data_IF_124659280571
#
_entry.id   IF_124659280571
#
_cell.length_a   1.000
_cell.length_b   1.000
_cell.length_c   1.000
_cell.angle_alpha   90.00
_cell.angle_beta   90.00
_cell.angle_gamma   90.00
#
_symmetry.space_group_name_H-M   'P 1'
#
loop_
_entity.id
_entity.type
_entity.pdbx_description
1 polymer ?
#
# COMPACT_ATOMS: atom_id res chain seq x y z
N UNK A 1 3.17 19.29 33.10
CA UNK A 1 4.20 18.62 33.05
C UNK A 1 3.77 17.12 33.77
N UNK A 2 3.48 16.15 32.99
CA UNK A 2 2.98 14.64 33.48
C UNK A 2 3.97 14.02 34.35
N UNK A 3 4.34 13.87 35.84
CA UNK A 3 5.16 13.64 36.82
C UNK A 3 4.94 11.85 36.94
N UNK A 4 6.18 11.42 36.47
CA UNK A 4 5.99 9.82 36.93
C UNK A 4 5.63 9.21 37.69
N UNK A 5 4.88 8.15 38.23
CA UNK A 5 4.97 7.73 39.96
C UNK A 5 5.87 6.99 40.57
N UNK A 6 5.90 7.21 41.85
CA UNK A 6 7.34 7.42 42.35
C UNK A 6 8.13 8.67 42.37
N UNK A 7 7.83 9.76 42.34
CA UNK A 7 8.55 10.91 41.86
C UNK A 7 7.79 11.94 42.29
N UNK A 8 8.49 12.87 43.07
CA UNK A 8 7.35 14.34 43.41
C UNK A 8 7.43 15.24 42.30
N UNK A 9 7.02 16.09 41.81
CA UNK A 9 6.95 17.14 41.17
C UNK A 9 7.72 17.85 41.09
N UNK A 10 8.36 18.16 42.28
CA UNK A 10 9.60 19.42 42.17
C UNK A 10 11.34 17.79 42.19
N UNK A 11 11.16 17.07 42.42
CA UNK A 11 12.03 16.03 42.23
C UNK A 11 12.58 15.64 40.76
N UNK A 12 11.09 15.61 40.10
CA UNK A 12 11.37 15.50 38.66
C UNK A 12 11.29 16.31 37.52
N UNK A 13 10.96 17.74 37.96
CA UNK A 13 11.16 18.97 37.87
C UNK A 13 12.79 19.45 37.39
N UNK A 14 13.30 19.14 38.74
CA UNK A 14 14.32 19.24 39.34
C UNK A 14 15.56 18.51 37.99
N UNK A 15 15.49 17.12 37.99
CA UNK A 15 15.58 16.10 37.17
C UNK A 15 15.73 16.87 35.85
N UNK A 16 14.60 16.75 35.30
CA UNK A 16 14.18 17.68 33.63
C UNK A 16 15.17 19.05 33.58
N UNK A 17 15.12 19.69 34.40
CA UNK A 17 16.06 20.86 34.61
C UNK A 17 17.33 20.58 34.03
N UNK A 18 17.71 19.73 34.81
CA UNK A 18 19.77 19.24 34.84
C UNK A 18 19.64 18.12 33.63
N UNK A 19 19.41 17.69 33.20
CA UNK A 19 18.45 16.57 31.57
C UNK A 19 18.85 17.61 30.54
N UNK A 20 18.05 18.71 30.52
CA UNK A 20 17.65 20.06 29.36
C UNK A 20 19.19 20.28 29.39
N UNK A 21 19.98 21.21 30.84
CA UNK A 21 21.00 21.58 30.72
C UNK A 21 22.55 20.81 30.30
N UNK A 22 22.03 19.47 30.45
CA UNK A 22 23.37 18.46 30.08
C UNK A 22 23.28 18.37 28.12
N UNK A 23 21.69 18.25 27.84
CA UNK A 23 21.05 18.58 26.35
C UNK A 23 22.34 19.62 25.76
N UNK A 24 22.03 20.85 25.98
CA UNK A 24 22.58 21.79 25.64
C UNK A 24 23.69 21.87 25.67
N UNK A 25 24.72 21.40 26.72
CA UNK A 25 26.14 21.39 26.82
C UNK A 25 25.93 20.16 25.64
N UNK A 26 25.96 19.22 25.40
CA UNK A 26 25.84 18.15 24.47
C UNK A 26 25.79 18.87 23.33
N UNK A 27 24.68 19.38 23.24
CA UNK A 27 24.27 19.97 21.63
C UNK A 27 25.26 21.07 21.18
N UNK A 28 25.71 22.00 21.80
CA UNK A 28 26.54 22.73 21.38
C UNK A 28 28.20 22.00 21.46
N UNK A 29 28.30 21.11 21.97
CA UNK A 29 30.21 20.47 21.68
C UNK A 29 29.69 19.33 20.42
N UNK A 30 28.34 18.54 19.98
CA UNK A 30 28.39 18.60 18.26
C UNK A 30 28.46 19.46 17.34
N UNK A 31 27.70 20.48 17.79
CA UNK A 31 27.88 21.10 16.62
C UNK A 31 29.02 22.51 16.77
N UNK A 32 30.14 22.21 17.50
CA UNK A 32 31.37 22.47 17.60
C UNK A 32 32.12 21.60 17.14
N UNK A 33 32.28 20.45 17.22
CA UNK A 33 32.86 18.92 16.37
C UNK A 33 32.25 19.65 15.12
N UNK A 34 31.31 19.41 14.71
CA UNK A 34 30.35 19.90 13.03
C UNK A 34 31.20 20.92 12.66
N UNK A 35 31.24 22.07 12.71
CA UNK A 35 31.94 23.48 13.00
C UNK A 35 33.61 23.15 12.29
N UNK A 36 33.96 22.42 13.31
CA UNK A 36 35.48 21.93 13.29
C UNK A 36 35.24 21.32 11.98
N UNK A 37 34.58 20.38 11.65
CA UNK A 37 34.54 19.77 10.21
C UNK A 37 34.37 20.44 9.28
N UNK A 38 33.93 21.31 9.49
CA UNK A 38 33.60 22.38 8.39
C UNK A 38 34.68 23.53 8.19
N UNK A 39 35.49 23.97 9.24
CA UNK A 39 36.77 24.40 9.24
C UNK A 39 37.71 23.70 8.54
N UNK A 40 38.45 22.13 8.78
CA UNK A 40 38.99 21.62 8.50
C UNK A 40 38.36 21.21 6.79
N UNK A 41 37.12 20.78 6.30
CA UNK A 41 37.01 20.53 5.15
C UNK A 41 35.79 21.52 4.45
N UNK A 42 35.92 22.86 4.21
CA UNK A 42 35.08 23.47 3.45
C UNK A 42 33.63 23.10 3.32
N UNK A 43 32.37 23.44 2.85
CA UNK A 43 31.25 23.42 1.92
C UNK A 43 32.04 23.30 0.56
N UNK A 44 32.09 21.88 -0.34
CA UNK A 44 32.05 22.05 -1.94
C UNK A 44 31.37 22.26 -2.57
N UNK A 45 31.59 22.77 -3.67
CA UNK A 45 30.71 23.06 -4.80
C UNK A 45 30.10 22.76 -5.81
N UNK A 46 30.61 21.14 -5.89
CA UNK A 46 29.99 19.93 -6.91
C UNK A 46 29.30 18.57 -5.30
N UNK A 47 28.68 18.23 -6.48
CA UNK A 47 28.06 16.99 -5.53
C UNK A 47 27.84 15.75 -5.69
N UNK A 48 29.42 15.45 -6.77
CA UNK A 48 29.86 14.10 -6.74
C UNK A 48 31.07 13.51 -6.86
N UNK A 49 31.90 14.53 -6.42
CA UNK A 49 33.18 14.33 -5.69
C UNK A 49 34.06 14.34 -4.88
N UNK A 50 33.80 13.06 -3.67
CA UNK A 50 34.61 13.54 -2.38
C UNK A 50 36.09 13.70 -2.33
N UNK A 51 35.86 14.92 -2.16
CA UNK A 51 36.92 15.57 -1.78
C UNK A 51 37.93 15.67 -0.81
N UNK A 52 38.34 14.56 -0.26
CA UNK A 52 38.74 13.91 0.17
C UNK A 52 38.25 13.87 1.83
N UNK A 53 36.77 14.79 1.79
CA UNK A 53 36.17 14.21 2.92
C UNK A 53 36.32 13.32 4.16
N UNK A 54 35.83 12.19 3.29
CA UNK A 54 35.77 11.09 4.05
C UNK A 54 37.15 10.80 4.62
N UNK A 55 38.29 10.50 4.33
CA UNK A 55 39.68 10.78 4.49
C UNK A 55 39.94 11.53 5.61
N UNK A 56 39.31 12.71 5.31
CA UNK A 56 39.79 13.69 6.61
C UNK A 56 39.41 13.62 7.89
N UNK A 57 37.89 13.75 7.53
CA UNK A 57 37.01 12.77 8.50
C UNK A 57 37.00 11.40 9.17
N UNK A 58 37.85 10.43 8.43
CA UNK A 58 38.28 9.16 9.26
C UNK A 58 39.29 9.45 10.10
N UNK A 59 40.18 9.64 9.66
CA UNK A 59 41.75 10.44 10.07
C UNK A 59 41.39 10.89 11.63
N UNK A 60 40.84 12.28 11.69
CA UNK A 60 40.29 13.24 12.41
C UNK A 60 39.31 11.88 13.86
N UNK A 61 38.36 11.13 13.17
CA UNK A 61 37.34 10.09 14.26
C UNK A 61 38.40 9.64 14.70
N UNK A 62 39.14 8.93 13.97
CA UNK A 62 40.50 7.81 14.84
C UNK A 62 41.17 8.29 15.76
N UNK A 63 42.20 9.71 15.77
CA UNK A 63 42.19 11.03 16.98
C UNK A 63 41.57 10.93 18.16
N UNK A 64 40.50 11.19 18.00
CA UNK A 64 39.41 11.91 19.01
C UNK A 64 38.60 10.83 19.46
N UNK A 65 38.50 9.64 18.97
CA UNK A 65 37.94 8.54 19.45
C UNK A 65 36.60 8.42 19.23
N UNK A 66 36.23 8.99 18.13
CA UNK A 66 34.51 9.03 17.45
C UNK A 66 34.59 7.98 15.98
N UNK A 67 33.52 7.82 15.79
CA UNK A 67 33.17 7.06 14.74
C UNK A 67 32.91 8.49 13.80
N UNK A 68 33.77 7.62 12.32
CA UNK A 68 33.73 8.74 10.81
C UNK A 68 32.18 9.33 10.60
N UNK A 69 31.49 8.13 10.46
CA UNK A 69 30.10 8.50 10.20
C UNK A 69 29.02 9.41 11.66
N UNK A 70 29.83 9.09 12.91
CA UNK A 70 29.47 10.53 13.44
C UNK A 70 29.85 11.77 12.94
N UNK A 71 30.40 12.20 12.73
CA UNK A 71 31.32 13.45 12.55
C UNK A 71 30.61 13.85 11.23
N UNK A 72 30.36 12.84 10.34
CA UNK A 72 30.00 12.74 8.88
C UNK A 72 28.42 13.49 9.26
N UNK A 73 27.84 12.98 10.19
CA UNK A 73 26.19 13.35 10.55
C UNK A 73 26.56 14.86 11.12
N UNK A 74 27.84 14.89 12.09
CA UNK A 74 27.71 16.32 13.07
C UNK A 74 28.27 17.78 11.77
N UNK A 75 28.61 17.02 10.75
CA UNK A 75 29.12 18.37 9.64
C UNK A 75 28.30 18.53 8.64
N UNK A 76 27.44 17.43 8.27
CA UNK A 76 25.94 17.72 7.55
C UNK A 76 25.01 18.81 8.64
N UNK A 77 24.75 18.30 9.59
CA UNK A 77 23.87 19.19 10.22
C UNK A 77 24.42 20.62 10.50
N UNK A 78 25.82 20.75 10.93
CA UNK A 78 26.22 22.27 10.83
C UNK A 78 26.31 22.97 9.60
N UNK A 79 26.32 22.07 8.37
CA UNK A 79 26.34 22.84 6.97
C UNK A 79 24.94 23.43 7.13
N UNK A 80 23.77 22.47 7.46
CA UNK A 80 22.56 23.27 7.24
C UNK A 80 22.01 23.98 8.42
N UNK A 81 22.83 24.18 9.40
CA UNK A 81 22.24 25.12 10.59
C UNK A 81 23.66 26.13 10.81
N UNK A 82 23.89 27.10 10.13
CA UNK A 82 24.59 27.89 10.57
C UNK A 82 24.94 28.81 12.21
N UNK A 83 26.08 29.20 12.44
CA UNK A 83 26.40 29.43 13.80
C UNK A 83 25.13 30.50 14.03
N UNK A 84 24.95 31.61 13.06
CA UNK A 84 23.22 32.68 13.65
C UNK A 84 22.30 32.66 13.38
N UNK A 85 22.13 30.84 12.94
CA UNK A 85 20.66 30.18 12.38
C UNK A 85 20.04 29.46 13.79
N UNK A 86 20.93 28.90 14.25
CA UNK A 86 20.75 28.22 15.24
C UNK A 86 19.84 28.04 16.57
N UNK A 87 18.65 27.14 16.53
CA UNK A 87 17.71 27.74 17.78
C UNK A 87 17.91 27.13 18.97
N UNK A 88 18.04 28.13 19.86
CA UNK A 88 18.70 28.23 21.00
C UNK A 88 17.62 27.24 22.34
N UNK A 89 18.17 26.13 22.59
CA UNK A 89 17.36 25.11 24.13
C UNK A 89 16.82 24.32 22.77
N UNK A 90 16.93 24.19 21.71
CA UNK A 90 17.00 22.79 20.75
C UNK A 90 17.95 22.19 20.40
N UNK A 91 17.28 20.96 20.74
CA UNK A 91 18.23 19.81 20.91
C UNK A 91 18.87 19.93 19.48
N UNK A 92 20.07 19.03 19.29
CA UNK A 92 20.74 19.08 18.08
C UNK A 92 20.04 17.83 17.30
N UNK A 93 19.73 16.78 17.93
CA UNK A 93 18.67 15.78 17.33
C UNK A 93 17.31 16.64 16.72
N UNK A 94 16.71 17.57 17.22
CA UNK A 94 15.55 18.23 16.03
C UNK A 94 15.83 18.94 15.23
N UNK A 95 17.52 19.82 15.42
CA UNK A 95 17.89 20.40 14.31
C UNK A 95 18.23 19.38 12.67
N UNK A 96 18.71 18.07 13.32
CA UNK A 96 18.69 17.21 12.52
C UNK A 96 17.90 16.78 11.83
N UNK A 97 16.52 16.37 12.29
CA UNK A 97 15.09 16.27 11.67
C UNK A 97 15.16 17.20 10.53
N UNK A 98 15.09 18.73 11.06
CA UNK A 98 15.14 19.58 10.07
C UNK A 98 16.39 19.78 8.92
N UNK A 99 17.09 19.25 9.15
CA UNK A 99 18.02 19.68 8.45
C UNK A 99 18.06 19.45 6.84
N UNK A 100 17.03 18.32 6.14
CA UNK A 100 16.73 17.88 4.83
C UNK A 100 15.93 19.01 4.66
N UNK A 101 15.00 19.70 5.44
CA UNK A 101 13.89 20.64 5.10
C UNK A 101 14.13 22.28 4.11
N UNK A 102 13.57 22.86 3.42
CA UNK A 102 14.26 24.06 2.73
C UNK A 102 13.70 25.11 3.27
N UNK A 103 12.80 25.24 4.70
CA UNK A 103 12.32 26.09 5.58
C UNK A 103 12.43 25.95 6.71
N UNK A 104 13.62 24.93 6.50
CA UNK A 104 13.93 24.42 8.51
C UNK A 104 13.86 26.00 9.25
N UNK A 105 14.58 27.31 8.65
CA UNK A 105 15.06 28.00 9.67
C UNK A 105 13.56 28.67 10.74
N UNK A 106 12.68 28.70 9.18
CA UNK A 106 11.46 29.20 9.43
C UNK A 106 10.64 28.07 10.91
N UNK A 107 10.83 26.75 10.15
CA UNK A 107 9.95 25.90 11.20
C UNK A 107 10.73 25.57 12.58
N UNK A 108 12.29 25.84 12.75
CA UNK A 108 12.59 25.73 14.12
C UNK A 108 11.84 26.86 15.05
N UNK A 109 11.76 28.30 15.12
CA UNK A 109 11.42 29.06 15.35
C UNK A 109 9.86 28.67 15.84
N UNK A 110 9.18 27.87 15.61
CA UNK A 110 7.76 27.68 15.86
C UNK A 110 7.36 26.57 16.53
N UNK A 111 8.05 26.31 17.60
CA UNK A 111 7.10 25.04 18.44
C UNK A 111 5.98 24.58 18.55
N UNK A 112 5.67 23.56 18.39
CA UNK A 112 3.93 23.40 18.47
C UNK A 112 4.06 23.30 20.19
N UNK A 113 2.66 22.75 20.90
CA UNK A 113 2.18 22.59 21.95
C UNK A 113 2.65 21.46 22.07
N UNK A 114 3.67 20.88 23.27
CA UNK A 114 3.92 19.32 23.64
C UNK A 114 2.96 18.36 24.53
N UNK A 115 2.08 17.98 23.79
CA UNK A 115 0.95 17.76 24.59
C UNK A 115 1.05 16.60 25.85
N UNK A 116 2.17 16.41 26.55
CA UNK A 116 2.51 15.84 27.78
C UNK A 116 2.71 16.83 28.65
N UNK A 117 3.96 18.05 28.30
CA UNK A 117 3.92 19.06 29.10
C UNK A 117 2.92 20.16 29.03
N UNK A 118 2.44 20.64 27.85
CA UNK A 118 1.04 21.68 27.65
C UNK A 118 2.09 23.07 27.29
N UNK A 119 3.72 22.60 26.97
CA UNK A 119 4.58 23.82 27.16
C UNK A 119 5.05 23.79 25.71
N UNK A 120 4.94 24.92 24.63
CA UNK A 120 5.34 25.39 23.36
C UNK A 120 6.93 25.08 23.33
N UNK A 121 7.36 23.48 23.03
CA UNK A 121 8.77 23.34 23.06
C UNK A 121 9.11 21.84 21.63
N UNK A 122 9.81 22.03 21.03
CA UNK A 122 10.16 20.94 20.33
C UNK A 122 10.74 19.68 21.11
N UNK A 123 10.05 18.28 20.81
CA UNK A 123 10.73 17.49 21.48
C UNK A 123 10.76 16.57 20.09
N UNK A 124 11.80 15.27 19.85
CA UNK A 124 11.93 14.39 18.89
C UNK A 124 10.68 14.36 18.25
N UNK A 125 9.27 14.00 18.62
CA UNK A 125 8.47 13.15 18.02
C UNK A 125 7.85 14.44 17.63
N UNK A 126 7.47 15.54 17.92
CA UNK A 126 7.16 16.76 17.41
C UNK A 126 7.89 16.78 16.17
N UNK A 127 9.15 17.02 16.00
CA UNK A 127 9.89 17.45 14.96
C UNK A 127 10.00 16.62 13.81
N UNK A 128 9.63 14.98 14.30
CA UNK A 128 9.30 13.94 13.32
C UNK A 128 8.26 14.18 12.59
N UNK A 129 6.89 14.56 13.41
CA UNK A 129 5.68 14.94 12.92
C UNK A 129 5.79 16.08 12.32
N UNK A 130 6.53 16.87 12.20
CA UNK A 130 6.23 18.40 12.17
C UNK A 130 7.17 18.23 10.43
N UNK A 131 7.85 17.21 9.94
CA UNK A 131 8.66 16.91 8.68
C UNK A 131 7.71 15.18 8.26
N UNK A 132 6.44 15.07 8.87
CA UNK A 132 5.82 14.09 8.03
C UNK A 132 6.15 12.55 8.12
N UNK A 133 7.45 12.39 9.10
CA UNK A 133 8.15 11.21 9.61
C UNK A 133 6.90 10.39 10.65
N UNK A 134 6.95 9.08 10.78
CA UNK A 134 6.08 8.46 11.80
C UNK A 134 6.77 8.74 13.17
N UNK A 135 6.77 9.34 14.28
CA UNK A 135 7.14 9.34 15.59
C UNK A 135 7.33 8.27 16.14
N UNK A 136 8.42 7.85 16.69
CA UNK A 136 8.79 7.31 17.84
C UNK A 136 7.16 6.94 18.65
N UNK A 137 6.97 7.45 19.60
CA UNK A 137 5.82 7.49 20.38
C UNK A 137 4.41 8.18 19.16
N UNK A 138 3.79 7.28 19.14
CA UNK A 138 2.54 7.22 18.47
C UNK A 138 0.93 7.49 19.42
N UNK A 139 0.44 8.85 19.08
CA UNK A 139 -0.45 9.37 20.02
C UNK A 139 -1.85 9.10 18.80
N UNK A 140 -1.95 9.22 17.85
CA UNK A 140 -3.06 9.18 16.88
C UNK A 140 -3.11 7.64 16.74
N UNK A 141 -4.55 7.23 16.40
CA UNK A 141 -4.52 5.80 15.31
C UNK A 141 -4.07 6.02 14.71
N UNK A 142 -3.91 6.67 13.86
CA UNK A 142 -3.36 7.11 12.33
C UNK A 142 -1.77 6.69 12.46
N UNK A 143 -0.94 7.38 13.66
CA UNK A 143 0.45 7.49 13.88
C UNK A 143 0.81 5.86 14.34
N UNK A 144 0.09 5.49 15.18
CA UNK A 144 0.12 3.66 15.62
C UNK A 144 -0.17 2.97 14.22
N UNK A 145 -0.91 3.07 13.57
CA UNK A 145 -1.03 2.42 12.20
C UNK A 145 0.11 2.25 11.07
N UNK A 146 0.42 3.60 11.23
CA UNK A 146 1.58 3.99 10.08
C UNK A 146 3.30 3.32 11.17
N UNK A 147 3.02 3.08 12.07
CA UNK A 147 4.24 2.92 12.98
C UNK A 147 4.13 1.32 12.54
N UNK A 148 2.94 0.30 12.93
CA UNK A 148 2.95 -0.98 12.28
C UNK A 148 3.12 -1.14 11.28
N UNK A 149 3.02 -0.56 10.02
CA UNK A 149 3.73 -0.58 8.16
C UNK A 149 5.09 -0.35 8.51
N UNK A 150 5.43 0.84 9.21
CA UNK A 150 7.33 0.86 9.21
C UNK A 150 7.60 -0.52 9.78
N UNK A 151 7.18 -1.14 11.03
CA UNK A 151 8.04 -2.21 11.51
C UNK A 151 7.58 -3.56 10.97
N UNK A 152 6.76 -3.83 9.73
CA UNK A 152 6.61 -4.83 9.06
C UNK A 152 7.20 -4.47 7.32
N UNK A 153 8.07 -4.00 6.97
CA UNK A 153 8.96 -3.76 5.75
C UNK A 153 8.64 -5.04 4.80
N UNK A 154 8.74 -5.88 5.17
CA UNK A 154 8.73 -7.50 4.51
C UNK A 154 7.35 -8.09 4.64
N UNK A 155 7.28 -8.27 3.05
CA UNK A 155 5.94 -9.03 2.89
C UNK A 155 5.75 -10.20 3.58
N UNK A 156 6.62 -11.26 3.76
CA UNK A 156 6.35 -12.25 4.50
C UNK A 156 5.95 -11.89 6.18
N UNK A 157 6.73 -11.33 7.21
CA UNK A 157 6.35 -10.85 8.53
C UNK A 157 5.35 -10.43 8.49
N UNK A 158 4.72 -9.27 7.46
CA UNK A 158 3.39 -8.71 7.35
C UNK A 158 2.49 -9.52 7.06
N UNK A 159 2.16 -10.51 6.19
CA UNK A 159 1.39 -11.75 6.10
C UNK A 159 1.38 -12.47 7.23
N UNK A 160 2.42 -13.03 7.49
CA UNK A 160 2.03 -13.84 9.22
C UNK A 160 1.35 -12.66 10.14
N UNK A 161 2.20 -12.07 10.50
CA UNK A 161 1.43 -10.85 11.46
C UNK A 161 -0.07 -10.56 11.40
N UNK A 162 -0.51 -10.06 9.96
CA UNK A 162 -1.94 -10.00 9.20
C UNK A 162 -3.14 -11.70 9.33
N UNK A 163 -2.12 -12.72 9.19
CA UNK A 163 -2.75 -14.05 9.36
C UNK A 163 -3.25 -14.01 10.84
N UNK A 164 -2.16 -13.70 12.16
CA UNK A 164 -2.19 -13.95 13.64
C UNK A 164 -3.35 -13.14 13.74
N UNK A 165 -3.28 -11.79 13.84
CA UNK A 165 -4.56 -11.08 13.97
C UNK A 165 -5.91 -11.29 13.12
N UNK A 166 -5.69 -11.93 12.48
CA UNK A 166 -7.34 -12.36 11.41
C UNK A 166 -7.73 -14.02 12.60
N UNK A 167 -6.72 -14.64 13.37
CA UNK A 167 -7.33 -15.25 14.27
C UNK A 167 -8.33 -14.73 15.45
N UNK A 168 -8.48 -13.28 15.74
CA UNK A 168 -9.17 -12.74 16.38
C UNK A 168 -10.81 -12.32 16.18
N UNK A 169 -11.46 -13.09 16.29
CA UNK A 169 -12.85 -13.31 15.53
C UNK A 169 -13.17 -11.32 15.38
N UNK A 170 -13.41 -10.63 16.05
CA UNK A 170 -13.73 -9.14 16.21
C UNK A 170 -12.61 -8.49 14.99
N UNK A 171 -11.81 -8.72 14.75
CA UNK A 171 -10.70 -8.59 13.69
C UNK A 171 -11.05 -8.90 12.38
N UNK A 172 -10.99 -10.26 12.16
CA UNK A 172 -11.67 -10.80 11.10
C UNK A 172 -13.02 -10.13 10.54
N UNK A 173 -13.74 -10.37 11.22
CA UNK A 173 -15.68 -9.46 11.18
C UNK A 173 -15.52 -7.84 10.70
N UNK A 174 -14.43 -7.25 11.35
CA UNK A 174 -14.78 -5.79 10.74
C UNK A 174 -13.56 -5.40 9.45
N UNK A 175 -12.68 -6.81 9.21
CA UNK A 175 -11.62 -6.78 8.13
C UNK A 175 -12.86 -7.12 7.00
N UNK A 176 -13.55 -8.04 7.04
CA UNK A 176 -14.47 -8.48 6.02
C UNK A 176 -15.70 -8.00 5.60
N UNK A 177 -15.63 -6.59 7.03
CA UNK A 177 -17.02 -5.78 6.68
C UNK A 177 -16.56 -4.67 5.55
N UNK A 178 -15.12 -4.21 5.76
CA UNK A 178 -14.63 -3.66 4.78
C UNK A 178 -14.64 -3.91 3.45
N UNK A 179 -15.58 -3.34 2.59
CA UNK A 179 -15.45 -3.14 1.25
C UNK A 179 -14.26 -3.51 0.39
N UNK A 180 -13.32 -1.95 0.85
CA UNK A 180 -11.62 -2.33 0.32
C UNK A 180 -11.10 -3.96 0.66
N UNK A 181 -10.84 -4.21 1.62
CA UNK A 181 -10.33 -5.15 2.04
C UNK A 181 -10.68 -6.51 1.33
N UNK A 182 -12.38 -6.77 1.79
CA UNK A 182 -13.05 -7.82 0.60
C UNK A 182 -12.28 -7.46 -1.00
N UNK A 183 -12.12 -6.47 -1.68
CA UNK A 183 -11.73 -6.74 -2.94
C UNK A 183 -10.16 -6.73 -3.37
N UNK A 184 -9.58 -6.47 -2.34
CA UNK A 184 -8.07 -7.17 -2.02
C UNK A 184 -7.98 -8.41 -2.01
N UNK A 185 -8.69 -9.04 -0.92
CA UNK A 185 -8.49 -10.68 -0.69
C UNK A 185 -8.99 -11.25 -1.67
N UNK A 186 -9.98 -11.09 -2.23
CA UNK A 186 -10.75 -11.58 -3.77
C UNK A 186 -9.82 -11.17 -4.77
N UNK A 187 -9.12 -10.20 -4.59
CA UNK A 187 -7.90 -10.13 -6.38
C UNK A 187 -6.69 -10.88 -5.99
N UNK A 188 -6.37 -11.10 -4.73
CA UNK A 188 -5.05 -12.04 -4.29
C UNK A 188 -5.87 -13.66 -4.32
N UNK A 189 -7.27 -13.93 -4.40
CA UNK A 189 -7.05 -15.16 -4.22
C UNK A 189 -7.77 -15.73 -6.30
N UNK A 190 -8.15 -14.11 -6.94
CA UNK A 190 -8.06 -14.77 -7.94
C UNK A 190 -6.62 -14.77 -8.95
N UNK A 191 -5.62 -14.19 -8.56
CA UNK A 191 -4.50 -13.88 -9.05
C UNK A 191 -3.75 -15.46 -8.45
N UNK A 192 -4.27 -16.17 -7.43
CA UNK A 192 -3.85 -17.14 -7.03
C UNK A 192 -3.99 -18.56 -8.06
N UNK A 193 -5.80 -18.62 -8.48
CA UNK A 193 -6.33 -19.60 -9.50
C UNK A 193 -5.72 -19.50 -10.70
N UNK A 194 -5.61 -18.04 -11.00
CA UNK A 194 -5.10 -18.27 -12.47
C UNK A 194 -3.06 -18.58 -12.32
N UNK A 195 -2.85 -17.83 -11.45
CA UNK A 195 -1.52 -18.84 -11.25
C UNK A 195 -1.52 -20.21 -11.11
N UNK A 196 -2.24 -21.25 -10.51
CA UNK A 196 -2.24 -22.36 -10.28
C UNK A 196 -3.02 -22.93 -12.38
N UNK A 197 -3.54 -22.45 -12.16
CA UNK A 197 -4.12 -23.06 -13.79
C UNK A 197 -2.94 -22.93 -15.03
N UNK A 198 -1.70 -21.52 -14.85
CA UNK A 198 -1.41 -21.20 -15.79
C UNK A 198 0.00 -22.29 -15.46
N UNK A 199 0.17 -22.95 -14.17
CA UNK A 199 0.75 -23.79 -13.35
C UNK A 199 0.65 -25.11 -13.70
N UNK A 200 -0.33 -25.55 -13.85
CA UNK A 200 -0.91 -26.84 -14.28
C UNK A 200 -0.58 -26.79 -15.14
N UNK A 201 -0.12 -27.89 -15.65
CA UNK A 201 0.47 -28.75 -16.87
C UNK A 201 -0.90 -28.12 -17.84
N UNK A 202 -0.60 -27.70 -19.23
CA UNK A 202 -1.82 -28.22 -19.91
C UNK A 202 -1.53 -29.80 -20.39
N UNK A 203 -2.27 -30.37 -19.64
CA UNK A 203 -2.43 -32.00 -19.61
C UNK A 203 -3.29 -31.50 -21.17
N UNK A 204 -3.57 -31.07 -21.98
CA UNK A 204 -4.44 -31.59 -23.04
C UNK A 204 -4.50 -32.93 -23.29
N UNK A 205 -5.49 -33.32 -22.06
CA UNK A 205 -6.56 -34.27 -21.84
C UNK A 205 -7.46 -33.96 -23.47
N UNK A 206 -7.26 -34.71 -24.67
CA UNK A 206 -8.34 -33.68 -25.71
C UNK A 206 -9.91 -34.48 -25.15
N UNK A 207 -10.45 -32.96 -25.20
CA UNK A 207 -11.54 -32.94 -24.94
C UNK A 207 -12.23 -33.88 -25.35
N UNK A 208 -12.82 -35.30 -24.05
CA UNK A 208 -12.94 -36.56 -24.16
C UNK A 208 -13.55 -36.47 -25.68
N UNK A 209 -12.55 -37.25 -26.17
CA UNK A 209 -13.14 -37.79 -28.02
C UNK A 209 -13.99 -38.47 -28.02
N UNK A 210 -15.11 -37.56 -28.06
CA UNK A 210 -16.68 -38.26 -28.84
C UNK A 210 -16.26 -38.45 -29.90
N UNK A 211 -16.15 -39.66 -30.23
CA UNK A 211 -16.19 -39.82 -31.32
C UNK A 211 -16.83 -39.24 -32.38
N UNK A 212 -16.25 -38.57 -33.37
CA UNK A 212 -17.36 -37.60 -34.06
C UNK A 212 -18.55 -38.71 -34.63
N UNK A 213 -19.60 -38.01 -34.20
CA UNK A 213 -21.11 -39.27 -34.66
C UNK A 213 -21.20 -38.54 -36.08
N UNK A 214 -20.46 -37.08 -37.03
CA UNK A 214 -20.33 -36.83 -38.23
C UNK A 214 -19.70 -36.80 -38.39
N UNK A 215 -19.14 -37.29 -40.12
CA UNK A 215 -18.15 -37.23 -40.68
C UNK A 215 -18.03 -35.83 -41.38
N UNK A 216 -17.06 -34.37 -40.64
CA UNK A 216 -17.16 -33.53 -41.20
C UNK A 216 -17.11 -33.35 -42.59
N UNK A 217 -16.37 -34.25 -43.24
CA UNK A 217 -16.34 -33.89 -45.13
C UNK A 217 -17.97 -34.41 -45.48
N UNK A 218 -19.05 -34.81 -44.63
CA UNK A 218 -20.15 -35.53 -45.51
C UNK A 218 -21.18 -34.11 -45.03
N UNK A 219 -20.94 -33.27 -44.17
CA UNK A 219 -21.71 -32.05 -43.65
C UNK A 219 -22.61 -31.56 -44.41
N UNK A 220 -23.86 -31.06 -44.48
CA UNK A 220 -24.48 -30.35 -45.17
C UNK A 220 -24.05 -28.35 -44.35
N UNK A 221 -23.58 -27.54 -45.33
CA UNK A 221 -23.01 -26.54 -45.00
C UNK A 221 -23.46 -25.54 -43.63
N UNK A 222 -25.25 -26.41 -43.90
CA UNK A 222 -26.29 -25.61 -43.09
C UNK A 222 -26.03 -25.85 -41.38
N UNK A 223 -25.46 -27.02 -41.05
CA UNK A 223 -25.53 -27.97 -40.46
C UNK A 223 -24.02 -27.52 -39.49
N UNK A 224 -22.90 -27.67 -40.12
CA UNK A 224 -21.84 -26.69 -39.95
C UNK A 224 -21.87 -25.20 -38.96
N UNK A 225 -22.80 -24.43 -39.84
CA UNK A 225 -23.04 -23.57 -39.48
C UNK A 225 -23.63 -23.28 -38.37
N UNK A 226 -24.19 -23.91 -37.83
CA UNK A 226 -25.31 -24.35 -36.75
C UNK A 226 -24.38 -24.69 -35.36
N UNK A 227 -23.66 -25.51 -35.98
CA UNK A 227 -22.91 -26.27 -35.02
C UNK A 227 -21.51 -25.41 -34.71
N UNK A 228 -21.28 -24.25 -35.82
CA UNK A 228 -20.21 -23.00 -35.18
C UNK A 228 -20.95 -21.76 -34.38
N UNK A 229 -22.29 -21.81 -34.37
CA UNK A 229 -22.96 -20.64 -33.93
C UNK A 229 -22.97 -21.41 -32.37
N UNK A 230 -23.34 -23.00 -32.14
CA UNK A 230 -23.38 -23.25 -30.67
C UNK A 230 -22.23 -23.06 -30.09
N UNK A 231 -21.09 -23.14 -30.81
CA UNK A 231 -19.63 -23.51 -30.08
C UNK A 231 -19.51 -22.16 -29.53
N UNK A 232 -19.57 -21.22 -30.87
CA UNK A 232 -19.01 -19.70 -30.32
C UNK A 232 -19.70 -19.26 -29.68
N UNK A 233 -21.24 -19.21 -29.48
CA UNK A 233 -22.23 -18.61 -28.05
C UNK A 233 -21.32 -19.76 -26.79
N UNK A 234 -21.26 -20.75 -26.48
CA UNK A 234 -20.87 -21.60 -25.29
C UNK A 234 -19.50 -20.93 -24.79
N UNK A 235 -18.34 -21.19 -26.00
CA UNK A 235 -17.40 -20.40 -25.86
C UNK A 235 -17.29 -19.05 -25.25
N UNK A 236 -17.86 -18.04 -25.80
CA UNK A 236 -18.11 -16.51 -25.49
C UNK A 236 -18.88 -16.67 -23.43
N UNK A 237 -19.94 -17.37 -23.66
CA UNK A 237 -20.51 -17.68 -22.35
C UNK A 237 -19.86 -17.74 -21.10
N UNK A 238 -18.94 -19.45 -21.19
CA UNK A 238 -17.86 -19.01 -20.18
C UNK A 238 -16.81 -18.54 -19.88
N UNK A 239 -16.25 -17.45 -20.79
CA UNK A 239 -15.52 -16.56 -20.42
C UNK A 239 -16.42 -15.00 -19.98
N UNK A 240 -17.50 -14.82 -20.34
CA UNK A 240 -18.18 -13.54 -19.73
C UNK A 240 -18.98 -13.78 -18.45
N UNK A 241 -19.60 -14.88 -17.85
CA UNK A 241 -19.94 -15.67 -16.79
C UNK A 241 -19.52 -15.05 -15.64
N UNK A 242 -18.00 -15.51 -15.69
CA UNK A 242 -17.19 -15.07 -14.54
C UNK A 242 -16.82 -14.28 -14.33
N UNK A 243 -16.76 -13.25 -15.09
CA UNK A 243 -16.59 -11.84 -14.94
C UNK A 243 -18.10 -10.80 -14.70
N UNK A 244 -19.08 -11.26 -14.14
CA UNK A 244 -20.52 -10.29 -14.23
C UNK A 244 -20.25 -10.28 -12.42
N UNK A 245 -20.52 -8.96 -12.17
CA UNK A 245 -20.53 -8.33 -11.87
C UNK A 245 -21.96 -8.17 -10.59
N UNK A 246 -22.86 -9.05 -10.64
CA UNK A 246 -24.38 -9.56 -10.77
C UNK A 246 -24.63 -8.55 -8.88
N UNK A 247 -24.11 -8.26 -8.29
CA UNK A 247 -23.90 -7.76 -7.42
C UNK A 247 -24.04 -6.11 -7.26
N UNK A 248 -23.74 -5.56 -8.15
CA UNK A 248 -23.71 -4.41 -8.46
C UNK A 248 -24.86 -3.70 -9.83
N UNK A 249 -25.32 -4.97 -10.12
CA UNK A 249 -26.73 -4.72 -11.11
C UNK A 249 -27.91 -4.03 -10.64
N UNK A 250 -28.19 -2.54 -11.14
CA UNK A 250 -29.62 -2.34 -10.72
C UNK A 250 -31.19 -3.32 -11.10
N UNK A 251 -31.80 -3.44 -10.49
CA UNK A 251 -33.03 -4.54 -10.80
C UNK A 251 -33.35 -4.43 -11.97
N UNK A 252 -33.09 -3.41 -13.00
CA UNK A 252 -33.63 -3.17 -14.28
C UNK A 252 -33.01 -3.73 -15.20
N UNK A 253 -31.38 -3.57 -15.12
CA UNK A 253 -30.43 -3.86 -15.58
C UNK A 253 -30.46 -5.71 -15.80
N UNK A 254 -30.79 -6.73 -14.39
CA UNK A 254 -31.11 -8.06 -13.85
C UNK A 254 -32.39 -8.42 -14.88
N UNK A 255 -33.27 -7.67 -14.67
CA UNK A 255 -34.41 -8.19 -15.70
C UNK A 255 -34.62 -7.96 -17.17
N UNK A 256 -33.55 -7.15 -17.50
CA UNK A 256 -33.62 -6.87 -19.14
C UNK A 256 -32.31 -8.11 -19.43
N UNK A 257 -31.46 -8.62 -18.45
CA UNK A 257 -30.37 -9.66 -18.90
C UNK A 257 -31.51 -10.99 -19.17
N UNK A 258 -32.24 -11.11 -17.66
CA UNK A 258 -32.60 -12.73 -17.84
C UNK A 258 -33.70 -12.41 -19.06
N UNK A 259 -34.53 -11.46 -19.38
CA UNK A 259 -35.14 -11.38 -20.65
C UNK A 259 -34.60 -11.45 -21.68
N UNK A 260 -33.32 -11.26 -22.19
CA UNK A 260 -32.80 -11.41 -23.50
C UNK A 260 -32.03 -13.37 -23.09
N UNK A 261 -31.73 -13.61 -22.10
CA UNK A 261 -31.32 -15.26 -22.04
C UNK A 261 -32.94 -15.93 -22.24
N UNK A 262 -33.99 -15.46 -21.89
CA UNK A 262 -35.32 -15.89 -22.41
C UNK A 262 -35.27 -16.13 -23.97
N UNK A 263 -35.45 -14.83 -24.39
CA UNK A 263 -34.51 -15.49 -26.02
C UNK A 263 -33.87 -16.03 -26.20
N UNK A 264 -32.98 -16.47 -26.03
CA UNK A 264 -32.18 -17.27 -26.14
C UNK A 264 -32.28 -18.77 -26.69
N UNK A 265 -32.61 -19.00 -25.21
CA UNK A 265 -33.32 -20.23 -24.84
C UNK A 265 -34.71 -21.16 -26.08
N UNK A 266 -35.50 -19.84 -26.02
CA UNK A 266 -36.81 -19.53 -26.79
C UNK A 266 -36.08 -20.25 -28.23
N UNK A 267 -34.88 -19.43 -28.74
CA UNK A 267 -34.33 -19.77 -30.34
C UNK A 267 -33.88 -20.84 -30.32
N UNK A 268 -33.19 -21.50 -29.17
CA UNK A 268 -32.84 -22.80 -28.88
C UNK A 268 -33.34 -24.15 -28.67
N UNK A 269 -34.52 -23.66 -28.31
CA UNK A 269 -35.95 -25.08 -28.38
C UNK A 269 -36.31 -24.63 -29.28
N UNK A 270 -36.44 -23.62 -30.03
CA UNK A 270 -37.05 -23.56 -31.50
C UNK A 270 -36.03 -24.51 -32.38
N UNK A 271 -35.01 -23.95 -32.17
CA UNK A 271 -34.05 -24.82 -33.08
C UNK A 271 -34.05 -26.36 -32.86
N UNK A 272 -34.15 -26.54 -32.09
CA UNK A 272 -34.39 -28.26 -31.33
C UNK A 272 -35.47 -29.10 -32.03
N UNK A 273 -36.81 -27.97 -32.11
CA UNK A 273 -37.95 -28.36 -32.51
C UNK A 273 -37.40 -28.46 -34.18
N UNK A 274 -37.08 -27.77 -34.91
CA UNK A 274 -37.00 -27.97 -36.31
C UNK A 274 -36.02 -28.63 -36.31
N UNK A 275 -34.45 -29.26 -35.48
CA UNK A 275 -33.93 -30.68 -35.80
C UNK A 275 -34.88 -31.86 -35.85
N UNK A 276 -35.88 -31.73 -34.95
CA UNK A 276 -36.09 -33.31 -34.38
C UNK A 276 -37.99 -33.34 -35.68
N UNK A 277 -38.13 -32.09 -36.43
CA UNK A 277 -39.11 -32.31 -36.77
C UNK A 277 -39.50 -31.92 -38.18
N UNK A 278 -38.48 -31.55 -38.54
CA UNK A 278 -38.29 -30.71 -40.10
C UNK A 278 -38.97 -29.58 -40.21
N UNK A 279 -40.20 -28.79 -39.28
CA UNK A 279 -41.11 -28.30 -39.14
C UNK A 279 -40.26 -26.60 -39.27
N UNK A 280 -40.21 -25.67 -40.05
CA UNK A 280 -40.06 -24.38 -39.58
C UNK A 280 -40.57 -23.38 -39.21
N UNK A 281 -42.44 -23.71 -38.97
CA UNK A 281 -43.39 -22.96 -38.42
C UNK A 281 -42.95 -22.63 -37.04
N UNK A 282 -43.03 -21.38 -36.90
CA UNK A 282 -42.86 -20.61 -35.48
C UNK A 282 -44.44 -20.54 -34.97
N UNK A 283 -44.20 -21.09 -33.69
CA UNK A 283 -45.48 -21.00 -32.72
C UNK A 283 -45.21 -19.48 -32.27
N UNK A 284 -46.98 -19.18 -32.28
CA UNK A 284 -47.09 -17.61 -32.27
C UNK A 284 -46.78 -16.85 -31.12
N UNK A 285 -46.67 -17.66 -30.14
CA UNK A 285 -45.88 -17.32 -28.91
C UNK A 285 -44.39 -17.19 -28.53
N UNK A 286 -43.54 -18.03 -29.40
CA UNK A 286 -41.98 -17.71 -29.71
C UNK A 286 -42.04 -16.51 -30.59
N UNK A 287 -42.46 -16.24 -31.89
CA UNK A 287 -42.20 -14.89 -32.71
C UNK A 287 -42.68 -13.70 -31.79
N UNK A 288 -44.18 -13.57 -30.83
CA UNK A 288 -44.02 -12.54 -29.72
C UNK A 288 -42.82 -12.27 -29.29
N UNK A 289 -42.30 -13.34 -28.27
CA UNK A 289 -41.18 -13.28 -27.86
C UNK A 289 -39.91 -13.12 -28.24
N UNK A 290 -40.10 -12.99 -29.92
CA UNK A 290 -38.52 -12.83 -29.87
C UNK A 290 -38.48 -11.52 -30.68
N UNK A 291 -39.93 -10.99 -31.19
CA UNK A 291 -39.66 -9.67 -31.76
C UNK A 291 -40.11 -8.23 -30.17
N UNK A 292 -40.16 -8.98 -28.94
CA UNK A 292 -39.93 -8.34 -27.91
C UNK A 292 -41.17 -7.21 -27.69
N UNK A 293 -42.63 -7.82 -27.57
CA UNK A 293 -43.68 -7.56 -27.25
C UNK A 293 -44.11 -8.86 -26.53
N UNK A 294 -43.79 -7.91 -25.24
CA UNK A 294 -44.89 -8.49 -24.00
C UNK A 294 -46.06 -7.86 -23.42
#
# INVERSE_FOLDING_TARGET
>A
MTCPEGFTSRQWSAYVKRGRDLVQKKTDAQFQLGDLCLEMVPKQRNEFADHGVARVLEAFADQIGLSPRTLTKYRQVAMAWPRDRRAPGVSFSVHMIFAPQPNRFRKILNPPIDPVSGERRWTVNEAERAVGQTPHHPVSREERVNRVRDLLPRHEDAALAVTDMLRRPEVAEQVVADPSARHILHRAEMSRYQQRRDAEPIISEPPPQREPALHYSEAGRELLELLGICTTFYTQMQRVVPSLHVAEYDRKATQTLLDNINRVRAAADWCETVIKTGDTTMDEALAKLLEGET
#
